data_IF_392647457268
#
_entry.id   IF_392647457268
#
_cell.length_a   1.000
_cell.length_b   1.000
_cell.length_c   1.000
_cell.angle_alpha   90.00
_cell.angle_beta   90.00
_cell.angle_gamma   90.00
#
_symmetry.space_group_name_H-M   'P 1'
#
loop_
_entity.id
_entity.type
_entity.pdbx_description
1 polymer ?
#
# COMPACT_ATOMS: atom_id res chain seq x y z
N UNK A 1 -4.69 3.86 -12.34
CA UNK A 1 -3.40 4.84 -12.26
C UNK A 1 -3.51 6.78 -11.95
N UNK A 2 -3.83 6.95 -11.18
CA UNK A 2 -4.46 8.25 -10.62
C UNK A 2 -3.61 9.67 -11.09
N UNK A 3 -2.64 9.43 -11.37
CA UNK A 3 -1.62 10.52 -12.66
C UNK A 3 -1.82 10.31 -14.03
N UNK A 4 -2.52 9.43 -14.44
CA UNK A 4 -3.12 9.01 -16.12
C UNK A 4 -4.29 9.29 -15.84
N UNK A 5 -5.24 9.60 -14.32
CA UNK A 5 -6.19 9.81 -14.85
C UNK A 5 -6.51 11.72 -14.28
N UNK A 6 -5.30 12.34 -14.07
CA UNK A 6 -4.90 13.78 -13.98
C UNK A 6 -4.31 14.15 -15.49
N UNK A 7 -4.50 13.59 -16.60
CA UNK A 7 -3.74 13.71 -17.50
C UNK A 7 -2.19 13.79 -18.20
N UNK A 8 -1.40 13.26 -17.37
CA UNK A 8 0.19 12.87 -17.53
C UNK A 8 0.02 11.86 -18.39
N UNK A 9 1.02 11.72 -19.28
CA UNK A 9 1.08 10.94 -20.43
C UNK A 9 1.75 9.27 -20.14
N UNK A 10 1.54 8.43 -20.61
CA UNK A 10 1.77 6.99 -20.14
C UNK A 10 3.01 6.81 -19.51
N UNK A 11 4.15 7.63 -19.99
CA UNK A 11 5.30 7.63 -19.71
C UNK A 11 6.09 7.53 -18.37
N UNK A 12 5.31 9.47 -18.23
CA UNK A 12 5.75 10.06 -17.00
C UNK A 12 4.61 9.42 -15.54
N UNK A 13 3.65 8.98 -16.19
CA UNK A 13 2.90 8.61 -14.90
C UNK A 13 3.82 6.94 -14.41
N UNK A 14 4.04 6.18 -15.28
CA UNK A 14 4.90 5.14 -14.71
C UNK A 14 6.58 5.91 -13.91
N UNK A 15 6.92 6.85 -14.76
CA UNK A 15 8.06 7.52 -13.71
C UNK A 15 8.13 7.60 -12.79
N UNK A 16 6.91 8.52 -12.32
CA UNK A 16 6.08 8.83 -11.05
C UNK A 16 6.16 7.87 -10.06
N UNK A 17 5.73 6.75 -10.61
CA UNK A 17 5.16 5.40 -9.62
C UNK A 17 6.35 4.64 -9.38
N UNK A 18 7.61 4.59 -10.57
CA UNK A 18 8.67 3.84 -10.40
C UNK A 18 9.97 5.07 -9.33
N UNK A 19 9.54 6.32 -9.41
CA UNK A 19 10.26 7.46 -8.48
C UNK A 19 9.79 7.45 -6.75
N UNK A 20 8.73 6.88 -7.08
CA UNK A 20 7.76 6.75 -5.21
C UNK A 20 8.10 5.74 -4.91
N UNK A 21 8.26 4.41 -5.61
CA UNK A 21 8.74 2.61 -5.05
C UNK A 21 10.23 3.16 -4.81
N UNK A 22 11.29 3.76 -5.16
CA UNK A 22 12.04 4.07 -5.09
C UNK A 22 12.67 4.17 -3.64
N UNK A 23 11.92 4.90 -3.07
CA UNK A 23 12.02 5.32 -1.62
C UNK A 23 11.89 3.83 -0.45
N UNK A 24 11.42 2.65 -1.22
CA UNK A 24 11.04 1.49 0.15
C UNK A 24 12.61 0.81 -0.24
N UNK A 25 13.61 0.49 -0.84
CA UNK A 25 14.57 -0.22 -1.25
C UNK A 25 15.96 0.88 -0.35
N UNK A 26 15.73 2.36 -0.62
CA UNK A 26 16.26 2.98 -0.02
C UNK A 26 16.14 3.00 1.43
N UNK A 27 15.18 2.58 1.95
CA UNK A 27 14.52 2.56 3.46
C UNK A 27 14.61 1.25 4.10
N UNK A 28 14.69 0.33 3.26
CA UNK A 28 15.42 -0.88 3.60
C UNK A 28 16.70 -1.04 3.36
N UNK A 29 17.39 -0.33 2.97
CA UNK A 29 18.95 -0.52 3.00
C UNK A 29 19.07 -0.01 4.09
N UNK A 30 18.54 1.25 4.57
CA UNK A 30 18.94 2.34 6.20
C UNK A 30 18.75 1.36 7.34
N UNK A 31 17.55 0.70 7.26
CA UNK A 31 16.54 -0.35 8.45
C UNK A 31 18.02 -1.41 8.54
N UNK A 32 18.49 -2.26 7.78
CA UNK A 32 19.41 -3.17 7.71
C UNK A 32 20.85 -2.35 8.30
N UNK A 33 21.33 -1.36 8.02
CA UNK A 33 22.58 -1.15 8.31
C UNK A 33 22.62 -0.07 9.82
N UNK A 34 21.02 0.03 10.06
CA UNK A 34 20.74 0.58 11.49
C UNK A 34 19.89 -0.54 12.07
N UNK A 35 19.72 -1.71 11.78
CA UNK A 35 19.41 -2.78 12.51
C UNK A 35 19.33 -3.39 13.95
N UNK A 36 20.21 -3.17 14.44
CA UNK A 36 20.63 -3.10 15.65
C UNK A 36 20.16 -2.61 16.54
N UNK A 37 19.84 -0.95 16.39
CA UNK A 37 18.91 -0.02 16.92
C UNK A 37 17.04 -0.17 16.70
N UNK A 38 17.22 -0.44 15.28
CA UNK A 38 15.62 -0.63 15.16
C UNK A 38 14.76 -1.98 15.18
N UNK A 39 15.50 -3.04 15.30
CA UNK A 39 15.04 -4.04 16.02
C UNK A 39 14.09 -3.88 17.17
N UNK A 40 14.49 -3.46 18.23
CA UNK A 40 13.67 -3.38 19.74
C UNK A 40 12.33 -2.39 19.26
N UNK A 41 12.67 -0.98 18.75
CA UNK A 41 11.63 -0.11 17.77
C UNK A 41 10.77 -0.59 16.95
N UNK A 42 10.96 -1.88 16.16
CA UNK A 42 10.07 -2.51 15.56
C UNK A 42 8.70 -2.40 15.82
N UNK A 43 7.95 -2.77 16.74
CA UNK A 43 7.16 -3.39 16.92
C UNK A 43 6.28 -1.76 16.98
N UNK A 44 6.61 -0.75 17.34
CA UNK A 44 5.93 0.19 17.66
C UNK A 44 6.11 0.82 16.08
N UNK A 45 7.12 0.86 15.37
CA UNK A 45 7.50 1.30 13.91
C UNK A 45 6.49 0.81 12.72
N UNK A 46 6.13 -0.72 13.22
CA UNK A 46 5.04 -1.41 12.77
C UNK A 46 3.57 -1.24 12.97
N UNK A 47 3.55 -1.08 14.25
CA UNK A 47 2.23 -1.05 15.24
C UNK A 47 1.77 1.17 14.22
N UNK A 48 2.61 1.24 13.78
CA UNK A 48 2.59 3.11 13.36
C UNK A 48 2.22 2.78 11.78
N UNK A 49 2.75 2.28 11.05
CA UNK A 49 2.76 2.12 9.56
C UNK A 49 1.33 0.98 9.52
N UNK A 50 1.06 0.41 10.03
CA UNK A 50 -0.48 -0.24 9.99
C UNK A 50 -1.36 0.63 10.61
N UNK A 51 -1.32 1.50 11.44
CA UNK A 51 -2.30 2.44 11.49
C UNK A 51 -2.16 3.12 10.77
N UNK A 52 -1.44 3.50 9.63
CA UNK A 52 -1.51 4.79 8.89
C UNK A 52 -2.20 4.12 7.68
N UNK A 53 -1.76 2.57 7.05
CA UNK A 53 -2.59 2.06 6.59
C UNK A 53 -3.95 1.98 6.26
N UNK A 54 -4.75 1.64 7.79
CA UNK A 54 -5.57 1.61 8.09
C UNK A 54 -6.44 2.99 7.79
N UNK A 55 -5.94 4.30 8.30
CA UNK A 55 -6.61 5.19 8.21
C UNK A 55 -6.58 5.16 6.21
N UNK A 56 -5.84 5.45 5.82
CA UNK A 56 -6.00 5.48 4.23
C UNK A 56 -6.67 4.50 3.18
N UNK A 57 -7.05 3.30 4.39
CA UNK A 57 -8.12 2.18 3.46
C UNK A 57 -9.52 2.84 3.63
N UNK A 58 -9.98 3.46 5.23
CA UNK A 58 -11.06 4.06 5.47
C UNK A 58 -11.65 4.98 4.91
N UNK A 59 -10.31 6.01 5.00
CA UNK A 59 -10.42 7.71 4.72
C UNK A 59 -10.84 7.65 2.83
N UNK A 60 -10.01 6.93 2.04
CA UNK A 60 -9.63 7.06 0.70
C UNK A 60 -10.48 5.82 0.11
N UNK A 61 -9.62 4.61 0.41
CA UNK A 61 -10.46 3.53 -0.12
C UNK A 61 -11.77 3.47 -0.61
N UNK A 62 -12.02 3.06 0.64
CA UNK A 62 -13.49 2.66 0.96
C UNK A 62 -14.47 3.86 0.16
N UNK A 63 -14.54 5.10 0.27
CA UNK A 63 -14.99 5.98 0.05
C UNK A 63 -15.11 5.72 -1.90
N UNK A 64 -13.71 5.80 -1.87
CA UNK A 64 -13.96 5.73 -3.74
C UNK A 64 -14.29 4.55 -4.50
N UNK A 65 -14.48 3.24 -3.55
CA UNK A 65 -14.87 2.43 -4.13
C UNK A 65 -16.52 2.36 -3.85
N UNK A 66 -16.83 3.23 -3.50
CA UNK A 66 -18.40 3.43 -3.08
C UNK A 66 -19.10 4.54 -4.22
N UNK A 67 -17.99 4.93 -4.04
CA UNK A 67 -18.79 6.88 -5.29
C UNK A 67 -18.42 5.78 -6.45
N UNK A 68 -18.45 4.79 -7.45
CA UNK A 68 -18.27 4.44 -8.46
C UNK A 68 -19.92 3.55 -8.96
N UNK A 69 -20.50 3.77 -10.38
CA UNK A 69 -21.70 3.40 -10.57
C UNK A 69 -21.77 1.81 -10.44
N UNK A 70 -21.22 0.94 -9.91
CA UNK A 70 -21.12 -0.17 -9.61
C UNK A 70 -20.44 -0.91 -8.09
N UNK A 71 -20.43 0.19 -6.88
CA UNK A 71 -20.42 -0.48 -5.66
C UNK A 71 -20.04 -1.80 -5.27
N UNK A 72 -21.13 -2.97 -5.65
CA UNK A 72 -20.77 -3.81 -5.57
C UNK A 72 -19.67 -4.76 -5.87
N UNK A 73 -19.05 -4.39 -7.10
CA UNK A 73 -18.13 -4.55 -7.80
C UNK A 73 -16.88 -4.39 -7.25
N UNK A 74 -16.63 -3.09 -6.68
CA UNK A 74 -15.47 -2.67 -5.74
C UNK A 74 -15.14 -3.58 -4.46
N UNK A 75 -16.24 -3.57 -3.76
CA UNK A 75 -16.52 -4.60 -2.42
C UNK A 75 -16.47 -6.12 -2.95
N UNK A 76 -16.15 -7.03 -4.25
CA UNK A 76 -16.42 -7.60 -4.11
C UNK A 76 -14.66 -8.08 -4.86
N UNK A 77 -14.45 -7.38 -5.52
CA UNK A 77 -13.12 -7.52 -5.54
C UNK A 77 -11.81 -7.11 -4.47
N UNK A 78 -12.19 -5.95 -3.56
CA UNK A 78 -11.79 -6.03 -2.19
C UNK A 78 -11.76 -7.42 -1.17
N UNK A 79 -12.82 -7.66 -1.42
CA UNK A 79 -12.81 -8.78 -0.41
C UNK A 79 -12.21 -10.04 -1.21
N UNK A 80 -12.19 -9.99 -2.19
CA UNK A 80 -10.97 -11.04 -3.08
C UNK A 80 -10.05 -11.45 -2.77
N UNK A 81 -9.50 -10.33 -2.93
CA UNK A 81 -8.14 -9.60 -2.71
C UNK A 81 -7.65 -9.71 -1.23
N UNK A 82 -8.35 -9.16 -0.31
CA UNK A 82 -8.00 -9.45 0.85
C UNK A 82 -8.16 -11.18 1.55
N UNK A 83 -9.10 -12.07 0.10
CA UNK A 83 -8.89 -13.22 1.24
C UNK A 83 -7.90 -13.80 0.35
N UNK A 84 -7.53 -13.54 -0.62
CA UNK A 84 -6.24 -13.90 -1.52
C UNK A 84 -4.86 -13.53 -0.40
N UNK A 85 -4.64 -12.30 0.11
CA UNK A 85 -4.07 -12.31 1.12
C UNK A 85 -3.64 -12.55 2.09
N UNK A 86 -4.93 -12.49 2.86
CA UNK A 86 -5.00 -13.85 4.44
C UNK A 86 -4.62 -15.61 3.83
N UNK A 87 -4.71 -15.85 2.74
CA UNK A 87 -4.43 -17.26 2.32
C UNK A 87 -2.92 -17.48 1.96
N UNK A 88 -2.07 -15.92 1.13
CA UNK A 88 -0.98 -16.31 1.06
C UNK A 88 -0.02 -15.76 2.33
N UNK A 89 -0.23 -14.97 3.05
CA UNK A 89 0.15 -14.61 4.78
C UNK A 89 -0.06 -16.12 5.85
N UNK A 90 -1.05 -17.32 5.47
CA UNK A 90 -0.77 -18.27 6.10
C UNK A 90 0.04 -19.23 5.69
N UNK A 91 -0.29 -19.38 3.96
CA UNK A 91 0.61 -20.11 3.33
C UNK A 91 2.07 -19.83 3.19
N UNK A 92 2.50 -18.89 3.53
CA UNK A 92 3.90 -18.07 3.69
C UNK A 92 4.43 -18.28 4.51
N UNK A 93 3.72 -17.93 5.60
CA UNK A 93 3.68 -18.06 6.96
C UNK A 93 5.34 -17.06 6.85
#
# INVERSE_FOLDING_TARGET
MPLRAEGESKGKAFLGGVLSGVVEPIGAVLTILAAQLVIPALPYLLSFAAGAMLYVVVEELIPEMSQGQHSNIGTLFFALGFSLMMILDVALG
#
